data_IF_893977527262
#
_entry.id   IF_893977527262
#
_cell.length_a   1.000
_cell.length_b   1.000
_cell.length_c   1.000
_cell.angle_alpha   90.00
_cell.angle_beta   90.00
_cell.angle_gamma   90.00
#
_symmetry.space_group_name_H-M   'P 1'
#
loop_
_entity.id
_entity.type
_entity.pdbx_description
1 polymer ?
#
# COMPACT_ATOMS: atom_id res chain seq x y z
N UNK A 1 17.59 -10.99 -4.71
CA UNK A 1 17.20 -11.46 -3.42
C UNK A 1 18.08 -11.19 -2.21
N UNK A 2 17.46 -10.57 -1.30
CA UNK A 2 18.32 -10.29 -0.26
C UNK A 2 19.39 -11.40 0.43
N UNK A 3 20.66 -11.75 1.16
CA UNK A 3 21.42 -12.71 1.83
C UNK A 3 20.75 -12.68 2.99
N UNK A 4 20.32 -13.65 3.63
CA UNK A 4 19.63 -13.93 5.10
C UNK A 4 20.65 -13.18 6.28
N UNK A 5 22.16 -12.75 6.03
CA UNK A 5 22.76 -12.51 7.06
C UNK A 5 23.61 -11.44 6.60
N UNK A 6 23.27 -10.84 6.28
CA UNK A 6 24.29 -9.30 5.79
C UNK A 6 24.22 -8.62 7.11
N UNK A 7 25.30 -8.49 8.09
CA UNK A 7 25.68 -7.98 9.13
C UNK A 7 24.76 -6.46 9.54
N UNK A 8 24.49 -5.85 8.31
CA UNK A 8 23.66 -4.42 8.11
C UNK A 8 22.27 -4.46 7.44
N UNK A 9 21.58 -5.74 7.31
CA UNK A 9 20.64 -5.49 6.34
C UNK A 9 19.09 -5.83 7.14
N UNK A 10 19.52 -6.63 8.45
CA UNK A 10 18.22 -7.59 9.07
C UNK A 10 17.42 -6.04 9.78
N UNK A 11 17.85 -5.74 10.71
CA UNK A 11 17.14 -4.24 11.55
C UNK A 11 17.76 -2.97 11.55
N UNK A 12 19.56 -2.77 11.31
CA UNK A 12 20.57 -1.83 11.42
C UNK A 12 19.94 -0.36 11.23
N UNK A 13 19.00 -0.47 10.18
CA UNK A 13 18.30 1.05 9.68
C UNK A 13 17.01 0.57 10.24
N UNK A 14 16.22 -0.36 10.25
CA UNK A 14 14.87 -0.66 10.82
C UNK A 14 14.24 0.55 12.19
N UNK A 15 13.25 0.86 11.83
CA UNK A 15 12.20 1.48 13.12
C UNK A 15 12.65 0.40 14.06
N UNK A 16 12.65 1.45 15.76
CA UNK A 16 12.49 0.68 16.50
C UNK A 16 11.29 -0.43 16.75
N UNK A 17 11.65 -1.41 17.33
CA UNK A 17 11.04 -2.88 17.37
C UNK A 17 10.66 -3.74 16.16
N UNK A 18 11.39 -3.14 14.80
CA UNK A 18 11.20 -3.84 13.72
C UNK A 18 12.10 -5.21 13.48
N UNK A 19 10.62 -6.62 13.15
CA UNK A 19 11.75 -7.90 12.88
C UNK A 19 12.26 -7.58 11.78
N UNK A 20 13.13 -8.96 11.44
CA UNK A 20 14.24 -8.93 10.22
C UNK A 20 13.01 -9.52 9.24
N UNK A 21 13.29 -8.72 8.06
CA UNK A 21 12.70 -8.97 6.96
C UNK A 21 11.86 -10.51 6.72
N UNK A 22 12.54 -11.27 6.93
CA UNK A 22 12.29 -13.12 6.98
C UNK A 22 12.07 -13.65 8.12
N UNK A 23 11.68 -13.18 9.42
CA UNK A 23 11.46 -13.51 10.76
C UNK A 23 10.49 -14.73 10.69
N UNK A 24 9.77 -14.98 9.69
CA UNK A 24 8.56 -16.40 9.90
C UNK A 24 9.30 -17.36 9.25
N UNK A 25 10.04 -16.96 8.41
CA UNK A 25 10.52 -18.02 7.40
C UNK A 25 11.90 -18.69 8.52
N UNK A 26 12.52 -17.76 8.92
CA UNK A 26 13.97 -18.68 9.86
C UNK A 26 13.45 -19.04 10.80
N UNK A 27 12.45 -18.12 11.66
CA UNK A 27 11.78 -18.94 13.32
C UNK A 27 10.79 -20.13 12.76
N UNK A 28 10.27 -20.37 11.36
CA UNK A 28 9.75 -21.43 10.84
C UNK A 28 11.22 -22.80 10.98
N UNK A 29 12.28 -22.55 10.27
CA UNK A 29 13.47 -23.14 10.18
C UNK A 29 13.84 -23.81 11.39
N UNK A 30 14.42 -22.75 12.07
CA UNK A 30 14.88 -23.21 13.14
C UNK A 30 14.06 -23.79 13.96
N UNK A 31 12.36 -23.69 14.40
CA UNK A 31 11.81 -24.34 15.38
C UNK A 31 11.29 -25.77 14.57
N UNK A 32 11.64 -26.40 13.06
CA UNK A 32 11.27 -27.42 12.77
C UNK A 32 12.26 -28.65 12.67
N UNK A 33 13.85 -27.75 12.33
CA UNK A 33 15.02 -28.44 12.50
C UNK A 33 15.53 -28.65 13.54
N UNK A 34 15.34 -27.84 14.45
CA UNK A 34 16.46 -27.35 15.45
C UNK A 34 15.72 -26.75 16.89
N UNK A 35 14.92 -27.63 17.18
CA UNK A 35 13.99 -27.77 18.30
C UNK A 35 14.47 -27.64 19.36
N UNK A 36 15.58 -28.75 19.79
CA UNK A 36 16.40 -29.30 20.40
C UNK A 36 17.23 -28.30 20.85
N UNK A 37 17.74 -26.93 20.27
CA UNK A 37 18.67 -26.17 20.74
C UNK A 37 17.84 -25.22 21.65
N UNK A 38 16.50 -25.31 21.66
CA UNK A 38 15.83 -24.27 22.30
C UNK A 38 15.53 -25.11 23.76
N UNK A 39 15.80 -24.31 25.23
CA UNK A 39 15.48 -24.34 26.30
C UNK A 39 13.90 -25.04 26.49
N UNK A 40 12.80 -23.68 26.16
CA UNK A 40 11.47 -24.38 25.25
C UNK A 40 10.91 -23.79 24.18
N UNK A 41 10.92 -25.22 23.60
CA UNK A 41 10.61 -24.49 21.65
C UNK A 41 9.32 -24.58 21.96
N UNK A 42 8.62 -24.80 22.55
CA UNK A 42 6.83 -24.67 22.53
C UNK A 42 6.40 -23.71 22.91
N UNK A 43 6.87 -22.54 24.04
CA UNK A 43 6.89 -21.64 24.69
C UNK A 43 7.59 -20.53 23.31
N UNK A 44 8.30 -20.97 23.13
CA UNK A 44 8.74 -20.00 21.34
C UNK A 44 7.48 -20.08 20.31
N UNK A 45 7.39 -21.27 20.22
CA UNK A 45 6.19 -21.51 18.92
C UNK A 45 5.09 -20.54 19.24
N UNK A 46 4.77 -20.50 20.33
CA UNK A 46 3.58 -19.99 20.99
C UNK A 46 3.78 -18.61 20.65
N UNK A 47 4.72 -17.50 21.77
CA UNK A 47 5.30 -16.55 21.05
C UNK A 47 5.20 -15.83 19.62
N UNK A 48 5.92 -16.78 18.61
CA UNK A 48 5.23 -16.80 17.63
C UNK A 48 4.17 -16.36 16.77
N UNK A 49 3.30 -17.35 17.07
CA UNK A 49 1.98 -17.16 16.57
C UNK A 49 1.42 -16.43 17.15
N UNK A 50 1.25 -16.06 18.52
CA UNK A 50 0.79 -14.45 18.91
C UNK A 50 1.12 -13.49 17.87
N UNK A 51 2.95 -12.72 18.19
CA UNK A 51 3.40 -12.19 17.41
C UNK A 51 2.85 -11.84 16.23
N UNK A 52 2.54 -13.50 14.98
CA UNK A 52 2.39 -12.83 13.81
C UNK A 52 0.48 -12.67 13.97
N UNK A 53 -0.09 -13.32 14.61
CA UNK A 53 -1.58 -12.51 14.71
C UNK A 53 -1.85 -11.09 15.15
N UNK A 54 -0.98 -10.97 16.08
CA UNK A 54 -1.01 -9.13 16.44
C UNK A 54 -0.61 -8.46 15.26
N UNK A 55 0.74 -8.77 14.80
CA UNK A 55 1.32 -8.18 13.29
C UNK A 55 0.44 -7.89 12.37
N UNK A 56 -0.46 -9.10 11.95
CA UNK A 56 -1.50 -9.31 10.65
C UNK A 56 -2.64 -8.20 11.19
N UNK A 57 -3.09 -8.49 12.55
CA UNK A 57 -4.23 -7.65 12.63
C UNK A 57 -3.85 -6.49 12.51
N UNK A 58 -2.52 -5.71 13.49
CA UNK A 58 -2.37 -4.25 12.49
C UNK A 58 -2.25 -4.25 11.43
N UNK A 59 -1.59 -4.91 10.77
CA UNK A 59 -1.40 -5.00 9.23
C UNK A 59 -2.82 -4.62 8.40
N UNK A 60 -4.12 -5.54 8.64
CA UNK A 60 -5.11 -5.11 8.15
C UNK A 60 -5.92 -3.78 8.85
N UNK A 61 -5.52 -3.56 10.02
CA UNK A 61 -6.06 -2.00 10.25
C UNK A 61 -5.64 -0.72 9.40
N UNK A 62 -3.94 -1.05 9.27
CA UNK A 62 -2.91 0.16 8.25
C UNK A 62 -3.82 0.04 7.02
N UNK A 63 -4.42 -0.77 6.39
CA UNK A 63 -5.04 -0.75 4.96
C UNK A 63 -6.29 -0.19 4.72
N UNK A 64 -7.32 -0.04 6.34
CA UNK A 64 -8.52 0.94 6.47
C UNK A 64 -8.08 2.27 6.03
N UNK A 65 -7.34 2.37 5.51
CA UNK A 65 -6.83 4.54 5.61
C UNK A 65 -6.01 4.22 3.74
N UNK A 66 -6.53 3.52 3.56
CA UNK A 66 -6.27 3.02 2.12
C UNK A 66 -7.22 4.07 1.22
N UNK A 67 -6.47 5.63 0.16
CA UNK A 67 -7.20 6.21 -0.49
C UNK A 67 -6.44 5.81 -1.82
N UNK A 68 -7.46 6.03 -2.85
CA UNK A 68 -7.38 5.24 -4.22
C UNK A 68 -5.97 6.58 -4.74
N UNK A 69 -6.03 7.58 -4.77
CA UNK A 69 -4.62 8.12 -5.13
C UNK A 69 -3.18 7.98 -3.94
N UNK A 70 -3.02 7.63 -2.76
CA UNK A 70 -2.19 7.41 -1.60
C UNK A 70 -1.54 6.42 -1.72
N UNK A 71 -0.39 6.29 -1.69
CA UNK A 71 0.70 5.18 -1.61
C UNK A 71 1.02 4.82 -0.16
N UNK A 72 0.68 3.56 0.50
CA UNK A 72 0.58 3.05 1.77
C UNK A 72 2.69 2.82 2.17
N UNK A 73 2.90 3.65 3.30
CA UNK A 73 3.93 3.55 3.55
C UNK A 73 3.98 2.15 4.39
N UNK A 74 4.64 0.87 4.15
CA UNK A 74 4.97 -0.28 5.31
C UNK A 74 5.73 -0.46 5.68
N UNK A 75 6.18 -0.14 6.42
CA UNK A 75 7.68 -0.67 7.36
C UNK A 75 7.49 -1.03 8.54
N UNK A 76 8.91 -2.10 8.63
CA UNK A 76 8.95 -2.93 9.78
C UNK A 76 7.75 -4.09 9.39
N UNK A 77 7.45 -4.46 8.43
CA UNK A 77 6.42 -5.57 7.62
C UNK A 77 7.31 -6.16 6.83
N UNK A 78 7.34 -8.10 7.11
CA UNK A 78 7.92 -9.12 6.93
C UNK A 78 7.63 -9.07 5.35
N UNK A 79 8.42 -10.40 4.82
CA UNK A 79 8.38 -10.64 3.48
C UNK A 79 6.89 -11.71 3.25
N UNK A 80 6.82 -12.57 4.08
CA UNK A 80 5.62 -13.29 4.21
C UNK A 80 4.10 -12.76 4.53
N UNK A 81 4.28 -11.83 5.40
CA UNK A 81 3.32 -10.85 5.75
C UNK A 81 2.97 -9.93 4.77
N UNK A 82 3.65 -9.47 3.50
CA UNK A 82 3.36 -9.22 2.66
C UNK A 82 2.74 -9.87 1.43
N UNK A 83 3.25 -11.04 1.32
CA UNK A 83 3.23 -12.30 0.70
C UNK A 83 1.51 -12.64 0.52
N UNK A 84 1.23 -12.70 2.21
CA UNK A 84 -0.03 -12.88 2.64
C UNK A 84 -1.13 -12.10 1.89
N UNK A 85 -0.93 -10.73 1.94
CA UNK A 85 -1.78 -9.97 1.70
C UNK A 85 -1.68 -8.97 0.42
N UNK A 86 -0.37 -9.30 -0.33
CA UNK A 86 -0.91 -8.51 -2.07
C UNK A 86 -1.51 -8.63 -2.64
N UNK A 87 -2.45 -10.27 -2.61
CA UNK A 87 -3.70 -10.27 -3.88
C UNK A 87 -4.91 -9.11 -3.29
N UNK A 88 -5.21 -9.16 -1.90
CA UNK A 88 -6.60 -8.40 -1.44
C UNK A 88 -5.97 -7.02 -1.44
N UNK A 89 -4.83 -6.48 -1.18
CA UNK A 89 -4.20 -5.56 -1.24
C UNK A 89 -4.27 -4.42 -2.78
N UNK A 90 -3.75 -5.22 -3.41
CA UNK A 90 -3.71 -5.07 -4.95
C UNK A 90 -4.88 -4.78 -5.72
N UNK A 91 -5.72 -5.88 -5.75
CA UNK A 91 -7.24 -6.11 -5.78
C UNK A 91 -7.88 -4.36 -5.43
N UNK A 92 -7.70 -4.32 -4.25
CA UNK A 92 -8.38 -3.10 -3.87
C UNK A 92 -8.24 -1.61 -4.11
N UNK A 93 -6.51 -1.72 -4.36
CA UNK A 93 -6.02 -0.47 -5.15
C UNK A 93 -6.72 -0.17 -6.69
N UNK A 94 -6.41 -1.51 -6.98
CA UNK A 94 -6.78 -1.56 -8.81
C UNK A 94 -8.09 -0.89 -8.77
N UNK A 95 -9.20 -1.29 -8.11
CA UNK A 95 -10.64 -0.93 -8.01
C UNK A 95 -10.59 0.49 -7.69
N UNK A 96 -9.78 1.08 -6.66
CA UNK A 96 -10.53 2.43 -6.55
C UNK A 96 -9.53 3.16 -7.66
N UNK A 97 -8.41 2.94 -7.96
CA UNK A 97 -8.02 3.59 -9.29
C UNK A 97 -8.76 3.69 -10.72
N UNK A 98 -9.37 2.58 -11.05
CA UNK A 98 -10.29 2.28 -11.97
C UNK A 98 -11.86 3.43 -11.49
N UNK A 99 -12.04 3.51 -10.34
CA UNK A 99 -13.04 4.57 -9.87
C UNK A 99 -12.76 6.00 -10.10
N UNK A 100 -11.78 5.89 -9.16
CA UNK A 100 -11.21 7.36 -9.46
C UNK A 100 -10.73 7.92 -10.86
N UNK A 101 -10.42 7.26 -11.65
CA UNK A 101 -10.09 7.15 -13.17
C UNK A 101 -11.73 7.67 -13.50
N UNK A 102 -12.32 7.15 -13.47
CA UNK A 102 -14.07 7.71 -14.37
C UNK A 102 -14.66 8.45 -13.54
N UNK A 103 -14.29 8.38 -12.67
CA UNK A 103 -14.85 10.24 -11.66
C UNK A 103 -14.55 11.39 -12.14
N UNK A 104 -12.71 11.06 -12.78
CA UNK A 104 -12.00 12.37 -13.20
C UNK A 104 -12.44 12.54 -14.46
N UNK A 105 -12.34 11.40 -15.03
CA UNK A 105 -13.11 11.58 -16.82
C UNK A 105 -14.26 12.07 -16.93
N UNK A 106 -15.53 11.99 -16.55
CA UNK A 106 -16.76 12.25 -16.10
C UNK A 106 -16.45 13.85 -15.49
N UNK A 107 -15.86 14.42 -14.65
CA UNK A 107 -16.04 15.67 -14.30
C UNK A 107 -15.04 16.52 -15.91
N UNK A 108 -14.36 15.99 -15.86
CA UNK A 108 -13.62 16.61 -17.45
C UNK A 108 -14.65 16.45 -18.20
N UNK A 109 -15.34 15.76 -18.79
CA UNK A 109 -16.46 15.94 -19.80
C UNK A 109 -17.31 17.21 -19.85
N UNK A 110 -17.75 17.47 -18.13
CA UNK A 110 -18.59 18.32 -17.79
C UNK A 110 -18.17 19.66 -17.91
N UNK A 111 -16.81 19.58 -17.26
CA UNK A 111 -15.89 21.00 -17.40
C UNK A 111 -15.98 21.53 -18.39
N UNK A 112 -15.39 20.37 -19.96
CA UNK A 112 -15.44 20.76 -21.38
C UNK A 112 -16.73 21.31 -21.67
N UNK A 113 -18.10 20.40 -21.35
CA UNK A 113 -19.58 20.62 -21.92
C UNK A 113 -19.67 22.60 -21.33
N UNK A 114 -19.59 22.51 -20.09
CA UNK A 114 -19.43 23.59 -19.75
C UNK A 114 -19.08 25.22 -20.63
N UNK A 115 -17.69 24.24 -20.72
CA UNK A 115 -16.62 25.43 -21.70
C UNK A 115 -17.53 25.98 -22.43
N UNK A 116 -18.20 24.68 -23.84
CA UNK A 116 -18.47 24.63 -24.60
C UNK A 116 -19.75 25.41 -24.78
N UNK A 117 -20.55 25.46 -23.61
CA UNK A 117 -22.10 26.32 -23.69
C UNK A 117 -21.63 27.85 -23.04
N UNK A 118 -20.38 27.81 -22.90
CA UNK A 118 -20.49 29.60 -22.62
C UNK A 118 -19.70 30.14 -23.60
N UNK A 119 -18.66 29.30 -24.12
CA UNK A 119 -17.97 29.96 -25.61
C UNK A 119 -18.12 30.44 -26.72
N UNK A 120 -20.02 30.01 -26.97
CA UNK A 120 -20.73 29.94 -28.17
C UNK A 120 -21.25 31.93 -27.64
N UNK A 121 -20.94 32.13 -26.80
CA UNK A 121 -21.38 33.71 -26.41
C UNK A 121 -20.97 35.18 -26.05
N UNK A 122 -19.17 35.05 -26.33
CA UNK A 122 -18.47 36.10 -27.00
C UNK A 122 -17.21 36.13 -28.10
N UNK A 123 -18.34 35.96 -29.33
CA UNK A 123 -17.71 36.87 -30.57
C UNK A 123 -19.25 37.61 -31.45
N UNK A 124 -19.80 38.47 -30.73
CA UNK A 124 -20.44 39.46 -31.37
C UNK A 124 -20.12 40.59 -30.51
N UNK A 125 -19.13 41.43 -30.41
CA UNK A 125 -18.31 42.29 -30.42
C UNK A 125 -18.44 43.47 -31.96
N UNK A 126 -19.53 44.11 -31.93
CA UNK A 126 -19.74 44.69 -33.22
C UNK A 126 -18.97 45.73 -34.06
N UNK A 127 -18.55 45.11 -34.88
CA UNK A 127 -17.90 45.93 -35.93
C UNK A 127 -18.21 46.71 -36.65
N UNK A 128 -19.34 47.56 -36.32
CA UNK A 128 -20.64 48.43 -36.72
C UNK A 128 -20.52 49.79 -36.48
N UNK A 129 -19.21 49.87 -36.11
CA UNK A 129 -18.94 52.14 -36.62
C UNK A 129 -17.59 52.10 -37.68
N UNK A 130 -17.48 52.05 -38.83
CA UNK A 130 -16.69 52.83 -39.76
C UNK A 130 -17.71 53.22 -40.89
N UNK A 131 -18.88 54.16 -40.76
CA UNK A 131 -19.53 54.67 -41.90
C UNK A 131 -19.92 56.11 -41.56
N UNK A 132 -19.27 56.75 -41.97
CA UNK A 132 -19.35 58.35 -42.55
C UNK A 132 -18.26 59.78 -42.35
#
# INVERSE_FOLDING_TARGET
>A
MSAPFIRDSSTTRAQDNSLPYHWMELSHLLITHAADDFEDANTVRRKLQELREIRMSKLRRGFKVLEGSAGIKLNGVGGMEVAEVRGFVGGVVDALRRINRSREEARRERDEEDRDAFGGARYQDDDDEMSL
#
